data_IF_394005075203
#
_entry.id   IF_394005075203
#
_cell.length_a   1.000
_cell.length_b   1.000
_cell.length_c   1.000
_cell.angle_alpha   90.00
_cell.angle_beta   90.00
_cell.angle_gamma   90.00
#
_symmetry.space_group_name_H-M   'P 1'
#
loop_
_entity.id
_entity.type
_entity.pdbx_description
1 polymer ?
#
# COMPACT_ATOMS: atom_id res chain seq x y z
N UNK A 1 -10.28 -25.33 -8.55
CA UNK A 1 -10.03 -24.23 -9.82
C UNK A 1 -10.16 -22.97 -8.11
N UNK A 2 -9.13 -21.82 -8.28
CA UNK A 2 -9.26 -20.02 -8.33
C UNK A 2 -8.11 -19.84 -8.17
N UNK A 3 -7.35 -19.77 -9.51
CA UNK A 3 -6.09 -19.45 -9.96
C UNK A 3 -6.30 -18.03 -10.35
N UNK A 4 -7.11 -17.07 -10.04
CA UNK A 4 -7.45 -15.54 -10.49
C UNK A 4 -7.86 -14.48 -9.57
N UNK A 5 -7.54 -15.04 -8.21
CA UNK A 5 -8.05 -14.07 -6.86
C UNK A 5 -6.82 -13.55 -6.51
N UNK A 6 -5.00 -13.84 -6.84
CA UNK A 6 -4.41 -12.97 -5.68
C UNK A 6 -3.74 -11.68 -6.57
N UNK A 7 -3.96 -11.97 -7.88
CA UNK A 7 -3.53 -10.30 -8.58
C UNK A 7 -4.04 -8.84 -7.89
N UNK A 8 -5.90 -8.85 -8.32
CA UNK A 8 -6.13 -8.21 -7.62
C UNK A 8 -6.53 -7.09 -6.59
N UNK A 9 -6.39 -8.01 -5.55
CA UNK A 9 -6.28 -7.55 -4.11
C UNK A 9 -4.53 -6.37 -3.83
N UNK A 10 -3.75 -6.80 -4.97
CA UNK A 10 -2.70 -5.93 -4.18
C UNK A 10 -3.02 -4.67 -5.03
N UNK A 11 -3.68 -4.53 -5.70
CA UNK A 11 -4.03 -3.20 -6.83
C UNK A 11 -5.23 -2.64 -5.72
N UNK A 12 -5.71 -3.36 -4.75
CA UNK A 12 -6.56 -2.66 -4.15
C UNK A 12 -6.44 -2.31 -2.65
N UNK A 13 -4.72 -2.91 -2.26
CA UNK A 13 -4.09 -2.47 -1.14
C UNK A 13 -3.53 -0.84 -0.95
N UNK A 14 -3.09 -0.60 -2.19
CA UNK A 14 -2.70 0.71 -2.18
C UNK A 14 -3.76 1.50 -2.33
N UNK A 15 -4.64 1.62 -2.62
CA UNK A 15 -5.61 2.15 -3.22
C UNK A 15 -6.84 2.52 -1.87
N UNK A 16 -7.01 1.17 -0.96
CA UNK A 16 -7.99 1.36 0.58
C UNK A 16 -6.26 2.24 1.35
N UNK A 17 -5.34 2.24 1.24
CA UNK A 17 -4.38 2.59 2.33
C UNK A 17 -4.53 4.51 1.84
N UNK A 18 -5.32 4.89 0.69
CA UNK A 18 -5.22 6.32 0.16
C UNK A 18 -6.60 6.62 0.62
N UNK A 19 -7.66 5.60 1.15
CA UNK A 19 -9.45 6.17 1.80
C UNK A 19 -9.04 6.35 3.13
N UNK A 20 -7.69 5.64 3.78
CA UNK A 20 -7.93 5.81 5.38
C UNK A 20 -7.42 7.06 5.91
N UNK A 21 -6.43 7.11 4.57
CA UNK A 21 -5.53 9.05 5.35
C UNK A 21 -6.23 9.97 4.78
N UNK A 22 -7.75 9.52 3.73
CA UNK A 22 -8.29 10.31 3.56
C UNK A 22 -9.78 10.63 5.26
N UNK A 23 -9.97 9.49 5.83
CA UNK A 23 -10.78 9.53 6.94
C UNK A 23 -10.09 10.24 7.88
N UNK A 24 -8.91 10.39 8.28
CA UNK A 24 -8.59 10.61 9.08
C UNK A 24 -7.64 12.33 8.80
N UNK A 25 -7.59 12.81 7.81
CA UNK A 25 -7.26 14.14 7.54
C UNK A 25 -8.75 15.13 7.25
N UNK A 26 -9.60 14.53 7.74
CA UNK A 26 -10.73 15.53 7.71
C UNK A 26 -11.26 16.18 8.76
N UNK A 27 -10.46 16.50 9.64
CA UNK A 27 -10.47 17.36 11.09
C UNK A 27 -9.56 18.85 11.13
N UNK A 28 -8.82 19.05 9.78
CA UNK A 28 -7.76 20.58 9.87
C UNK A 28 -8.12 21.45 8.08
N UNK A 29 -9.38 21.76 8.63
CA UNK A 29 -9.94 22.60 7.57
C UNK A 29 -8.91 24.02 7.07
N UNK A 30 -7.77 23.81 6.30
CA UNK A 30 -7.52 25.01 5.93
C UNK A 30 -6.41 25.22 4.56
N UNK A 31 -6.47 24.04 3.01
CA UNK A 31 -6.46 24.21 2.55
C UNK A 31 -7.87 23.68 1.15
N UNK A 32 -9.14 22.84 1.17
CA UNK A 32 -9.97 23.45 0.10
C UNK A 32 -9.83 22.70 -0.47
N UNK A 33 -9.16 21.71 -1.31
CA UNK A 33 -9.40 20.71 -2.76
C UNK A 33 -8.63 19.41 -1.90
N UNK A 34 -9.33 18.73 -1.35
CA UNK A 34 -9.42 17.34 -1.07
C UNK A 34 -10.06 16.50 -2.69
N UNK A 35 -9.38 16.35 -3.21
CA UNK A 35 -9.18 15.69 -5.00
C UNK A 35 -9.11 14.07 -4.75
N UNK A 36 -10.11 13.10 -5.14
CA UNK A 36 -9.37 11.97 -5.01
C UNK A 36 -8.71 11.59 -6.10
N UNK A 37 -8.07 10.52 -5.52
CA UNK A 37 -7.69 9.85 -7.02
C UNK A 37 -8.38 9.62 -7.98
N UNK A 38 -9.38 9.25 -7.81
CA UNK A 38 -10.54 8.67 -8.78
C UNK A 38 -10.61 10.28 -9.63
N UNK A 39 -11.49 11.31 -8.87
CA UNK A 39 -11.29 12.26 -9.69
C UNK A 39 -10.45 12.99 -10.85
N UNK A 40 -9.11 13.13 -9.92
CA UNK A 40 -7.57 13.25 -10.70
C UNK A 40 -7.48 12.12 -12.13
N UNK A 41 -7.75 11.10 -11.74
CA UNK A 41 -7.52 10.38 -13.04
C UNK A 41 -9.00 10.39 -13.92
N UNK A 42 -10.33 10.89 -13.88
CA UNK A 42 -11.42 11.05 -14.29
C UNK A 42 -11.37 12.58 -15.15
N UNK A 43 -9.86 13.11 -14.66
CA UNK A 43 -9.99 14.65 -15.36
C UNK A 43 -9.11 14.22 -16.33
N UNK A 44 -8.56 13.56 -16.84
CA UNK A 44 -7.25 13.19 -17.80
C UNK A 44 -8.07 13.01 -18.97
N UNK A 45 -7.19 13.11 -20.41
CA UNK A 45 -7.68 12.52 -21.48
C UNK A 45 -7.85 11.07 -21.84
N UNK A 46 -8.65 10.19 -22.39
CA UNK A 46 -9.05 8.97 -22.59
C UNK A 46 -7.48 8.31 -22.53
N UNK A 47 -6.51 8.86 -23.60
CA UNK A 47 -5.40 8.36 -24.13
C UNK A 47 -4.68 8.40 -22.81
N UNK A 48 -4.37 8.99 -21.90
CA UNK A 48 -3.75 9.07 -21.15
C UNK A 48 -4.25 8.50 -19.81
N UNK A 49 -5.45 7.87 -19.54
CA UNK A 49 -6.52 7.08 -18.66
C UNK A 49 -5.50 5.98 -19.34
N UNK A 50 -5.49 5.33 -20.49
CA UNK A 50 -5.14 4.26 -20.87
C UNK A 50 -3.39 3.67 -20.78
N UNK A 51 -2.93 5.13 -20.92
CA UNK A 51 -1.47 4.60 -20.80
C UNK A 51 -1.12 4.72 -19.49
N UNK A 52 -1.80 5.19 -18.15
CA UNK A 52 -2.08 4.85 -16.83
C UNK A 52 -2.31 3.27 -16.80
N UNK A 53 -3.73 2.77 -17.71
CA UNK A 53 -3.97 1.91 -17.24
C UNK A 53 -2.92 0.43 -17.36
N UNK A 54 -2.37 1.00 -18.59
CA UNK A 54 -1.07 0.03 -19.56
C UNK A 54 -0.15 0.23 -18.42
N UNK A 55 0.18 1.08 -17.75
CA UNK A 55 1.52 1.06 -16.43
C UNK A 55 1.32 0.36 -15.75
N UNK A 56 0.16 0.51 -14.79
CA UNK A 56 -0.51 -0.61 -13.43
C UNK A 56 -0.57 -1.60 -13.75
N UNK A 57 -1.18 -2.20 -15.08
CA UNK A 57 -1.30 -3.64 -15.59
C UNK A 57 0.17 -4.06 -15.61
N UNK A 58 1.38 -3.48 -16.29
CA UNK A 58 2.92 -3.88 -16.48
C UNK A 58 3.58 -3.71 -14.94
N UNK A 59 3.09 -3.03 -13.90
CA UNK A 59 3.69 -2.85 -12.59
C UNK A 59 4.17 -3.75 -11.91
N UNK A 60 3.16 -5.24 -11.96
CA UNK A 60 3.68 -6.38 -11.52
C UNK A 60 5.08 -7.28 -11.26
N UNK A 61 5.75 -6.87 -12.70
CA UNK A 61 6.79 -7.26 -13.43
C UNK A 61 7.90 -6.46 -12.75
N UNK A 62 7.82 -5.21 -12.26
CA UNK A 62 8.80 -3.81 -12.33
C UNK A 62 9.02 -4.03 -11.02
N UNK A 63 10.13 -3.78 -10.59
CA UNK A 63 10.26 -4.01 -9.21
C UNK A 63 9.88 -2.37 -8.54
N UNK A 64 9.26 -2.22 -7.41
CA UNK A 64 8.79 -0.60 -6.86
C UNK A 64 9.57 0.30 -6.96
N UNK A 65 10.66 0.38 -7.43
CA UNK A 65 11.83 1.24 -7.69
C UNK A 65 11.68 1.59 -9.38
N UNK A 66 11.77 0.68 -10.09
CA UNK A 66 11.54 1.06 -11.78
C UNK A 66 10.14 1.73 -11.60
N UNK A 67 8.65 0.64 -11.06
CA UNK A 67 7.48 1.04 -11.09
C UNK A 67 7.27 2.71 -10.62
N UNK A 68 7.56 2.89 -9.62
CA UNK A 68 7.57 4.23 -9.05
C UNK A 68 8.34 5.43 -9.99
N UNK A 69 9.83 5.04 -10.65
CA UNK A 69 10.48 5.40 -11.56
C UNK A 69 9.67 6.02 -12.56
N UNK A 70 8.65 5.08 -13.07
CA UNK A 70 8.12 5.40 -14.69
C UNK A 70 6.79 5.78 -14.44
N UNK A 71 5.93 5.74 -13.07
CA UNK A 71 4.56 6.80 -12.66
C UNK A 71 5.25 7.93 -12.72
N UNK A 72 6.62 8.34 -11.80
CA UNK A 72 6.98 9.85 -11.65
C UNK A 72 7.08 10.78 -13.21
N UNK A 73 8.08 9.25 -14.56
CA UNK A 73 8.19 9.84 -15.55
C UNK A 73 7.24 10.17 -16.48
N UNK A 74 5.85 8.81 -15.92
CA UNK A 74 4.75 9.40 -17.06
C UNK A 74 3.76 10.70 -16.44
N UNK A 75 3.81 11.06 -15.04
CA UNK A 75 3.14 11.92 -14.19
C UNK A 75 3.30 13.39 -14.76
N UNK A 76 5.29 13.68 -15.08
CA UNK A 76 5.74 15.10 -15.53
C UNK A 76 5.20 15.07 -16.49
N UNK A 77 4.65 14.48 -17.71
CA UNK A 77 4.09 14.31 -18.63
C UNK A 77 3.02 15.15 -19.18
N UNK A 78 2.19 14.63 -17.85
CA UNK A 78 0.75 15.28 -17.88
C UNK A 78 0.77 17.16 -17.75
N UNK A 79 -0.45 17.64 -17.60
CA UNK A 79 -0.44 19.24 -17.39
C UNK A 79 0.06 19.42 -16.17
N UNK A 80 0.66 20.27 -15.90
CA UNK A 80 1.49 21.05 -14.52
C UNK A 80 0.34 20.89 -13.59
N UNK A 81 -1.18 21.44 -13.68
CA UNK A 81 -2.10 20.93 -12.35
C UNK A 81 -1.69 19.57 -11.96
N UNK A 82 -2.04 18.27 -12.66
CA UNK A 82 -1.95 17.27 -13.05
C UNK A 82 -0.42 16.59 -12.19
N UNK A 83 0.25 17.53 -12.33
CA UNK A 83 2.05 16.47 -11.77
C UNK A 83 1.97 17.39 -10.70
N UNK A 84 1.52 18.54 -10.23
CA UNK A 84 1.31 19.20 -8.66
C UNK A 84 0.43 18.34 -7.87
N UNK A 85 -0.66 17.73 -8.51
CA UNK A 85 -2.19 16.81 -7.82
C UNK A 85 -0.90 15.69 -7.12
N UNK A 86 -0.29 15.02 -8.23
CA UNK A 86 0.31 14.26 -8.03
C UNK A 86 1.43 13.87 -6.95
N UNK A 87 1.98 15.03 -7.08
CA UNK A 87 3.01 15.05 -6.16
C UNK A 87 2.73 15.24 -4.78
N UNK A 88 2.07 16.16 -4.34
CA UNK A 88 1.14 16.19 -2.97
C UNK A 88 0.48 15.21 -2.66
N UNK A 89 -0.20 13.83 -3.51
CA UNK A 89 -1.01 12.69 -3.14
C UNK A 89 0.70 11.95 -2.77
N UNK A 90 1.63 12.21 -3.94
CA UNK A 90 2.68 11.17 -3.35
C UNK A 90 3.56 11.35 -1.70
N UNK A 91 3.85 12.90 -1.87
CA UNK A 91 3.67 13.40 -0.07
C UNK A 91 3.05 12.76 0.92
N UNK A 92 1.85 13.10 0.58
CA UNK A 92 1.09 13.01 1.82
C UNK A 92 0.59 11.24 1.79
N UNK A 93 1.20 10.02 0.82
CA UNK A 93 1.46 9.23 1.26
C UNK A 93 2.97 8.67 2.32
N UNK A 94 3.49 9.18 1.84
CA UNK A 94 4.97 9.22 2.44
C UNK A 94 4.86 9.35 4.36
N UNK A 95 4.26 11.12 4.53
CA UNK A 95 3.94 11.26 5.69
C UNK A 95 2.85 10.25 6.39
N UNK A 96 1.67 10.00 5.35
CA UNK A 96 0.65 8.66 6.96
C UNK A 96 1.40 7.57 6.95
N UNK A 97 2.57 7.35 5.74
CA UNK A 97 3.14 6.10 6.50
C UNK A 97 4.44 6.43 7.45
N UNK A 98 4.83 7.31 7.55
CA UNK A 98 5.61 7.57 8.77
C UNK A 98 5.02 7.52 10.04
N UNK A 99 3.53 8.31 10.04
CA UNK A 99 2.80 8.03 11.51
C UNK A 99 2.44 6.24 11.59
N UNK A 100 1.72 5.86 10.57
CA UNK A 100 1.55 4.56 10.67
C UNK A 100 2.63 3.91 11.16
N UNK A 101 3.84 3.82 10.92
CA UNK A 101 5.04 3.05 11.31
C UNK A 101 5.72 3.21 12.48
N UNK A 102 5.48 5.08 12.74
CA UNK A 102 5.38 5.21 14.60
C UNK A 102 4.84 4.44 15.75
N UNK A 103 3.00 4.71 14.99
CA UNK A 103 2.19 3.91 15.83
C UNK A 103 2.13 2.48 15.86
N UNK A 104 3.02 1.88 14.52
CA UNK A 104 3.90 0.10 14.99
C UNK A 104 4.02 0.24 15.48
N UNK A 105 5.34 1.25 15.81
CA UNK A 105 6.34 0.83 17.02
C UNK A 105 6.10 0.66 18.35
N UNK A 106 5.62 1.80 18.00
CA UNK A 106 4.18 1.38 19.65
C UNK A 106 3.43 0.36 19.96
N UNK A 107 3.09 -0.21 19.21
CA UNK A 107 2.47 -1.64 19.59
C UNK A 107 3.59 -2.82 19.65
N UNK A 108 4.14 -2.40 18.96
CA UNK A 108 5.33 -3.38 19.20
C UNK A 108 6.61 -3.31 20.15
N UNK A 109 6.28 -2.31 21.08
CA UNK A 109 7.34 -1.94 22.43
C UNK A 109 6.98 -3.29 23.12
N UNK A 110 5.49 -3.37 23.32
CA UNK A 110 5.45 -4.69 24.42
C UNK A 110 5.30 -5.99 24.06
N UNK A 111 5.46 -6.49 23.17
CA UNK A 111 5.63 -7.81 22.65
C UNK A 111 7.06 -8.57 22.33
N UNK A 112 7.15 -9.88 22.31
CA UNK A 112 7.69 -10.78 22.90
C UNK A 112 9.16 -10.38 21.94
N UNK A 113 10.37 -11.18 22.22
CA UNK A 113 11.48 -10.83 21.04
C UNK A 113 11.38 -11.74 19.70
N UNK A 114 10.73 -12.39 19.77
CA UNK A 114 10.35 -13.41 18.44
C UNK A 114 9.58 -12.99 17.53
N UNK A 115 8.46 -11.56 17.94
CA UNK A 115 7.80 -11.28 17.07
C UNK A 115 8.24 -9.89 16.86
N UNK A 116 9.01 -9.10 17.32
CA UNK A 116 10.01 -8.23 17.43
C UNK A 116 10.71 -8.57 16.11
N UNK A 117 11.66 -9.53 16.41
CA UNK A 117 12.54 -10.34 15.50
C UNK A 117 11.72 -10.53 13.90
N UNK A 118 10.82 -11.03 13.97
CA UNK A 118 9.65 -11.38 12.76
C UNK A 118 9.32 -10.30 11.97
N UNK A 119 8.87 -9.43 12.62
CA UNK A 119 8.21 -7.98 12.39
C UNK A 119 9.38 -7.57 11.36
N UNK A 120 10.74 -7.16 12.25
CA UNK A 120 11.60 -6.37 11.35
C UNK A 120 12.20 -6.81 10.32
N UNK A 121 11.78 -8.47 10.48
CA UNK A 121 11.95 -9.09 8.94
C UNK A 121 11.35 -8.93 7.54
N UNK A 122 10.20 -8.90 8.00
CA UNK A 122 8.72 -8.33 7.15
C UNK A 122 9.42 -6.64 6.82
N UNK A 123 9.49 -5.76 7.74
CA UNK A 123 10.04 -4.62 7.48
C UNK A 123 11.14 -4.43 6.64
N UNK A 124 11.96 -5.38 6.55
CA UNK A 124 13.21 -5.64 6.02
C UNK A 124 13.04 -5.46 4.40
N UNK A 125 12.20 -6.54 4.25
CA UNK A 125 11.23 -6.99 2.62
C UNK A 125 10.30 -5.76 2.11
N UNK A 126 9.33 -5.14 3.47
CA UNK A 126 8.81 -4.08 2.92
C UNK A 126 9.39 -2.75 1.88
N UNK A 127 10.48 -2.69 3.04
CA UNK A 127 11.12 -1.20 2.52
C UNK A 127 12.20 -1.64 1.17
N UNK A 128 12.53 -3.28 0.58
CA UNK A 128 13.19 -3.31 -0.23
C UNK A 128 12.86 -2.88 -1.73
N UNK A 129 13.51 -1.90 -2.21
CA UNK A 129 13.21 -1.22 -3.68
C UNK A 129 13.37 -1.91 -4.67
N UNK A 130 13.83 -3.07 -4.67
CA UNK A 130 14.54 -3.86 -5.51
C UNK A 130 13.60 -4.84 -6.05
N UNK A 131 12.90 -5.05 -5.12
CA UNK A 131 12.09 -6.14 -5.39
C UNK A 131 10.69 -5.57 -6.23
N UNK A 132 10.16 -6.59 -6.95
CA UNK A 132 8.46 -6.39 -7.20
C UNK A 132 7.44 -6.87 -5.92
N UNK A 133 6.50 -6.34 -6.20
CA UNK A 133 5.19 -6.08 -5.53
C UNK A 133 4.67 -7.72 -5.01
N UNK A 134 5.42 -8.53 -6.22
CA UNK A 134 4.75 -10.10 -6.10
C UNK A 134 5.83 -10.45 -4.91
N UNK A 135 7.37 -10.09 -5.48
CA UNK A 135 8.12 -10.84 -4.91
C UNK A 135 8.01 -10.53 -3.20
N UNK A 136 7.87 -9.48 -3.28
CA UNK A 136 7.75 -8.94 -1.61
C UNK A 136 6.53 -9.71 -0.81
N UNK A 137 4.99 -9.78 -1.58
CA UNK A 137 3.92 -10.41 -1.02
C UNK A 137 4.53 -12.33 -0.74
N UNK A 138 5.64 -12.83 -1.69
CA UNK A 138 5.65 -14.07 -1.62
C UNK A 138 6.81 -14.03 -0.67
N UNK A 139 7.81 -13.35 -0.11
CA UNK A 139 8.38 -13.44 0.74
C UNK A 139 8.17 -13.03 2.43
N UNK A 140 6.78 -11.75 2.15
CA UNK A 140 6.23 -11.70 3.81
C UNK A 140 6.12 -13.10 4.09
N UNK A 141 4.88 -13.96 3.45
CA UNK A 141 4.64 -15.23 3.36
C UNK A 141 5.02 -16.02 3.62
N UNK A 142 6.29 -16.20 2.91
CA UNK A 142 7.30 -16.65 3.67
C UNK A 142 7.88 -17.18 5.02
N UNK A 143 8.19 -15.62 5.43
CA UNK A 143 8.65 -15.10 6.84
C UNK A 143 7.27 -15.78 7.73
N UNK A 144 6.05 -15.61 7.52
CA UNK A 144 4.68 -15.69 8.34
C UNK A 144 4.29 -17.46 8.43
N UNK A 145 4.64 -18.02 7.12
CA UNK A 145 4.40 -19.49 7.26
C UNK A 145 5.64 -20.15 7.92
N UNK A 146 6.93 -19.43 8.48
CA UNK A 146 8.19 -20.39 9.07
C UNK A 146 7.95 -19.96 10.25
N UNK A 147 7.02 -19.28 10.99
CA UNK A 147 6.93 -18.62 12.58
C UNK A 147 5.89 -19.50 13.61
N UNK A 148 6.12 -19.48 14.60
CA UNK A 148 4.99 -20.33 15.51
C UNK A 148 3.87 -19.80 15.41
N UNK A 149 2.44 -20.54 15.56
CA UNK A 149 1.30 -19.81 15.31
C UNK A 149 1.31 -18.55 15.77
N UNK A 150 1.36 -18.81 17.32
CA UNK A 150 0.57 -17.53 18.15
C UNK A 150 2.06 -16.45 17.62
N UNK A 151 3.18 -16.11 17.21
CA UNK A 151 3.55 -15.57 16.58
C UNK A 151 4.11 -14.73 15.75
N UNK A 152 2.83 -15.25 14.47
CA UNK A 152 2.43 -15.29 13.18
C UNK A 152 1.35 -14.85 13.39
N UNK A 153 -0.11 -15.03 14.07
CA UNK A 153 -1.06 -14.50 14.50
C UNK A 153 -0.99 -12.71 15.01
N UNK A 154 -0.06 -12.53 16.13
CA UNK A 154 0.40 -11.70 16.78
C UNK A 154 1.04 -10.56 15.50
N UNK A 155 2.33 -10.91 14.62
CA UNK A 155 2.84 -10.09 13.80
C UNK A 155 1.01 -9.95 12.87
N UNK A 156 0.88 -10.70 12.59
CA UNK A 156 -0.68 -10.05 11.00
C UNK A 156 -1.69 -9.44 11.94
N UNK A 157 -2.29 -9.42 13.16
CA UNK A 157 -3.19 -8.74 13.72
C UNK A 157 -2.29 -7.29 14.34
N UNK A 158 -1.31 -7.11 14.56
CA UNK A 158 -0.38 -5.81 14.70
C UNK A 158 0.27 -5.32 13.67
N UNK A 159 0.13 -6.00 12.14
CA UNK A 159 0.82 -5.39 10.87
C UNK A 159 -0.30 -3.63 10.96
N UNK A 160 0.51 -2.69 10.51
CA UNK A 160 0.02 -1.12 9.93
C UNK A 160 -0.43 -1.73 8.53
N UNK A 161 -0.77 -2.54 8.25
CA UNK A 161 -1.30 -2.56 6.97
C UNK A 161 -2.17 -4.21 6.86
N UNK A 162 -3.42 -4.15 7.59
CA UNK A 162 -3.94 -5.32 8.13
C UNK A 162 -4.74 -5.25 6.67
N UNK A 163 -4.27 -6.33 6.05
CA UNK A 163 -5.32 -6.67 4.93
C UNK A 163 -6.64 -7.24 5.28
N UNK A 164 -7.93 -6.29 4.94
CA UNK A 164 -8.86 -6.57 5.40
C UNK A 164 -9.49 -7.88 5.16
N UNK A 165 -9.36 -8.54 6.30
CA UNK A 165 -9.84 -10.14 6.23
C UNK A 165 -11.48 -9.72 5.94
N UNK A 166 -12.01 -9.30 4.91
CA UNK A 166 -13.70 -9.27 4.60
C UNK A 166 -13.99 -10.71 4.23
N UNK A 167 -13.81 -11.81 5.23
CA UNK A 167 -14.57 -13.24 5.19
C UNK A 167 -14.36 -13.76 6.62
N UNK A 168 -14.73 -12.99 7.70
CA UNK A 168 -14.79 -13.84 9.17
C UNK A 168 -15.76 -12.94 10.02
N UNK A 169 -16.85 -12.97 9.47
CA UNK A 169 -18.28 -12.54 9.93
C UNK A 169 -19.67 -13.20 9.37
N UNK A 170 -19.53 -14.29 8.81
CA UNK A 170 -20.56 -15.58 8.42
C UNK A 170 -19.77 -16.69 8.90
N UNK A 171 -19.61 -16.99 9.95
CA UNK A 171 -20.00 -18.17 10.49
C UNK A 171 -20.28 -17.91 12.12
N UNK A 172 -21.08 -17.64 12.40
CA UNK A 172 -21.84 -17.92 13.57
C UNK A 172 -23.68 -18.12 13.89
N UNK A 173 -23.71 -19.45 13.06
CA UNK A 173 -25.12 -20.12 13.95
C UNK A 173 -25.37 -19.45 14.99
#
# INVERSE_FOLDING_TARGET
>A
MSKYFCGFLSFFFLLELFLFIYAQSSTDNSTGYQMSISDLINKLPIEEQIELQQLLAGGENLTKKVFNEQMDNWASKQSEYFYSCYEEMKEGFYDAKEILDERHDQLMCNQTAEVKDADKRIREINNNQNITMKQESDQINQVINSLPPIVAQTVIQLAPYQAINSNNNNANT
#
